data_IF_475364167265
#
_entry.id   IF_475364167265
#
_cell.length_a   1.000
_cell.length_b   1.000
_cell.length_c   1.000
_cell.angle_alpha   90.00
_cell.angle_beta   90.00
_cell.angle_gamma   90.00
#
_symmetry.space_group_name_H-M   'P 1'
#
loop_
_entity.id
_entity.type
_entity.pdbx_description
1 polymer ?
#
# COMPACT_ATOMS: atom_id res chain seq x y z
N UNK A 1 10.24 9.62 -8.61
CA UNK A 1 11.78 9.44 -8.36
C UNK A 1 12.13 7.96 -8.02
N UNK A 2 10.79 6.98 -8.54
CA UNK A 2 10.84 5.92 -8.10
C UNK A 2 12.26 5.05 -8.66
N UNK A 3 13.03 5.22 -9.47
CA UNK A 3 13.90 4.32 -9.94
C UNK A 3 15.25 5.39 -9.41
N UNK A 4 15.14 6.32 -8.10
CA UNK A 4 16.39 7.09 -8.03
C UNK A 4 17.17 6.30 -7.05
N UNK A 5 18.32 5.96 -7.39
CA UNK A 5 19.73 5.57 -6.24
C UNK A 5 19.05 5.97 -4.70
N UNK A 6 18.65 7.09 -4.47
CA UNK A 6 18.53 7.37 -3.11
C UNK A 6 17.47 7.29 -2.76
N UNK A 7 16.49 6.95 -3.61
CA UNK A 7 15.10 6.78 -3.13
C UNK A 7 15.10 4.98 -2.07
N UNK A 8 14.02 5.51 -1.42
CA UNK A 8 13.92 4.48 -0.39
C UNK A 8 12.14 4.22 -0.16
N UNK A 9 11.91 3.01 -0.80
CA UNK A 9 10.33 2.64 -1.08
C UNK A 9 9.99 2.11 0.40
N UNK A 10 9.97 2.61 1.14
CA UNK A 10 9.40 2.46 2.44
C UNK A 10 9.13 3.11 3.63
N UNK A 11 8.10 2.29 4.34
CA UNK A 11 7.71 3.64 6.05
C UNK A 11 8.53 4.30 6.29
N UNK A 12 8.16 5.06 6.72
CA UNK A 12 9.26 5.73 8.38
C UNK A 12 9.31 4.89 9.62
N UNK A 13 7.75 3.97 9.68
CA UNK A 13 7.39 3.45 10.83
C UNK A 13 8.39 2.20 11.03
N UNK A 14 8.76 1.63 10.17
CA UNK A 14 10.42 0.59 10.13
C UNK A 14 11.61 1.34 10.87
N UNK A 15 12.40 0.11 11.13
CA UNK A 15 13.68 0.55 12.55
C UNK A 15 14.49 1.18 11.64
N UNK A 16 14.69 0.55 10.50
CA UNK A 16 16.15 0.80 9.38
C UNK A 16 15.82 2.57 8.75
N UNK A 17 14.93 2.68 8.44
CA UNK A 17 14.08 4.09 8.13
C UNK A 17 13.98 5.20 9.15
N UNK A 18 13.82 4.77 10.26
CA UNK A 18 13.85 5.55 11.82
C UNK A 18 15.33 5.68 12.14
N UNK A 19 16.15 4.59 12.22
CA UNK A 19 17.50 4.89 11.87
C UNK A 19 18.29 6.28 11.20
N UNK A 20 17.72 5.62 9.50
CA UNK A 20 18.22 6.70 8.66
C UNK A 20 17.62 8.12 9.16
N UNK A 21 16.55 8.75 9.48
CA UNK A 21 16.36 9.41 9.88
C UNK A 21 16.91 10.21 11.12
N UNK A 22 16.93 9.88 12.18
CA UNK A 22 17.53 9.79 13.54
C UNK A 22 19.32 10.12 13.07
N UNK A 23 19.60 9.79 12.10
CA UNK A 23 21.24 9.65 11.98
C UNK A 23 21.67 11.10 10.62
N UNK A 24 20.47 11.99 10.15
CA UNK A 24 19.89 12.61 9.82
C UNK A 24 20.54 14.10 10.39
N UNK A 25 21.51 15.07 9.48
CA UNK A 25 22.17 15.85 10.29
C UNK A 25 20.50 17.38 9.80
N UNK A 26 19.72 16.93 8.72
CA UNK A 26 18.62 17.55 8.46
C UNK A 26 17.38 16.80 7.82
N UNK A 27 15.98 16.91 8.13
CA UNK A 27 14.77 16.47 7.64
C UNK A 27 13.90 17.30 6.99
N UNK A 28 13.73 17.12 5.47
CA UNK A 28 13.15 17.94 5.20
C UNK A 28 11.52 17.10 4.99
N UNK A 29 10.58 17.43 5.42
CA UNK A 29 9.29 16.63 5.14
C UNK A 29 8.19 17.74 4.67
N UNK A 30 7.78 16.87 2.89
CA UNK A 30 7.05 17.56 2.15
C UNK A 30 5.47 17.19 1.74
N UNK A 31 4.53 18.47 2.37
CA UNK A 31 3.51 17.52 2.20
C UNK A 31 3.02 16.05 3.07
N UNK A 32 3.60 15.76 4.44
CA UNK A 32 3.03 14.83 5.03
C UNK A 32 2.62 15.47 6.44
N UNK A 33 1.42 14.64 6.75
CA UNK A 33 0.76 14.87 8.16
C UNK A 33 1.82 14.29 9.17
N UNK A 34 2.44 14.11 8.55
CA UNK A 34 3.80 12.65 9.99
C UNK A 34 2.36 12.29 10.70
N UNK A 35 1.62 11.31 10.06
CA UNK A 35 0.34 11.08 10.67
C UNK A 35 1.39 9.68 11.73
N UNK A 36 0.35 9.83 12.42
CA UNK A 36 0.27 8.55 13.23
C UNK A 36 0.47 7.06 12.77
N UNK A 37 -0.48 6.95 11.69
CA UNK A 37 -0.13 6.01 10.91
C UNK A 37 1.08 5.59 10.65
N UNK A 38 1.49 6.83 9.71
CA UNK A 38 2.46 6.59 8.86
C UNK A 38 3.99 6.42 9.80
N UNK A 39 3.96 6.47 10.92
CA UNK A 39 5.31 6.40 11.96
C UNK A 39 4.94 5.34 13.14
N UNK A 40 3.91 4.78 12.47
CA UNK A 40 3.17 3.70 13.69
C UNK A 40 3.18 3.94 15.27
N UNK A 41 3.17 5.36 15.90
CA UNK A 41 2.92 5.78 16.96
C UNK A 41 1.81 5.58 17.67
N UNK A 42 0.95 4.73 16.91
CA UNK A 42 0.00 3.82 17.67
C UNK A 42 0.48 2.64 19.02
N UNK A 43 1.70 2.04 18.25
CA UNK A 43 2.44 0.66 18.81
C UNK A 43 3.36 1.30 20.31
N UNK A 44 4.45 2.39 20.00
CA UNK A 44 5.02 2.53 20.36
C UNK A 44 5.29 4.19 20.98
N UNK A 45 4.71 5.07 20.62
CA UNK A 45 3.91 6.27 20.68
C UNK A 45 5.37 7.24 20.66
N UNK A 46 6.06 6.84 20.24
CA UNK A 46 7.58 7.47 19.59
C UNK A 46 7.47 7.84 18.39
N UNK A 47 7.81 9.17 18.31
CA UNK A 47 8.47 10.08 16.74
C UNK A 47 9.92 9.74 17.39
N UNK A 48 10.64 10.22 15.99
CA UNK A 48 11.99 9.92 15.44
C UNK A 48 12.27 11.49 16.38
N UNK A 49 13.47 11.37 17.06
CA UNK A 49 14.24 12.53 17.70
C UNK A 49 14.58 13.25 16.58
N UNK A 50 14.20 14.28 15.86
CA UNK A 50 15.00 15.09 14.52
C UNK A 50 15.80 15.99 15.18
N UNK A 51 16.68 15.87 14.75
CA UNK A 51 17.44 17.36 15.29
C UNK A 51 17.22 18.39 14.84
N UNK A 52 16.96 18.35 13.47
CA UNK A 52 16.53 19.60 12.46
C UNK A 52 15.15 19.27 11.44
N UNK A 53 14.43 19.73 11.98
CA UNK A 53 13.00 19.14 10.81
C UNK A 53 12.66 20.80 10.11
N UNK A 54 12.58 20.38 8.67
CA UNK A 54 11.61 21.63 8.07
C UNK A 54 10.50 20.91 7.37
N UNK A 55 9.24 21.46 7.98
CA UNK A 55 8.18 21.05 7.34
C UNK A 55 7.79 22.26 6.48
N UNK A 56 6.97 21.88 5.44
CA UNK A 56 6.58 22.08 4.16
C UNK A 56 4.93 21.91 3.62
N UNK A 57 4.03 22.25 4.21
CA UNK A 57 2.78 22.22 3.79
C UNK A 57 2.03 23.48 3.42
N UNK A 58 0.74 23.29 2.51
CA UNK A 58 -0.10 24.28 2.29
C UNK A 58 -0.97 24.39 3.36
N UNK A 59 -1.24 23.41 4.17
CA UNK A 59 -1.97 23.52 4.92
C UNK A 59 -1.82 24.05 6.39
N UNK A 60 -2.12 25.20 6.75
CA UNK A 60 -1.34 25.89 7.88
C UNK A 60 -1.69 24.98 9.17
N UNK A 61 -2.56 24.33 9.14
CA UNK A 61 -3.18 23.19 10.15
C UNK A 61 -2.43 22.23 10.52
N UNK A 62 -2.19 21.99 9.29
CA UNK A 62 -0.88 20.52 9.34
C UNK A 62 0.36 20.87 10.37
N UNK A 63 0.77 21.96 9.84
CA UNK A 63 2.19 22.54 10.91
C UNK A 63 1.64 22.86 11.89
N UNK A 64 0.64 23.23 12.31
CA UNK A 64 0.58 23.29 13.91
C UNK A 64 0.99 22.17 15.16
N UNK A 65 0.80 20.92 13.86
CA UNK A 65 1.50 19.68 15.36
C UNK A 65 2.38 19.37 14.86
N UNK A 66 3.48 20.45 14.60
CA UNK A 66 5.39 20.06 14.16
C UNK A 66 5.58 19.83 15.24
N UNK A 67 6.90 18.65 15.78
CA UNK A 67 7.53 18.86 16.81
C UNK A 67 8.42 20.06 17.18
N UNK A 68 8.61 20.05 18.61
CA UNK A 68 9.57 21.55 19.12
C UNK A 68 10.84 21.66 18.07
N UNK A 69 11.40 23.03 18.08
CA UNK A 69 12.46 23.94 16.80
C UNK A 69 12.49 23.14 15.23
N UNK A 70 10.72 22.53 15.02
CA UNK A 70 10.84 22.58 13.78
C UNK A 70 10.45 24.27 12.96
N UNK A 71 11.28 24.07 11.36
CA UNK A 71 10.94 25.19 10.88
C UNK A 71 9.32 24.80 9.89
N UNK A 72 8.64 25.71 10.08
CA UNK A 72 7.56 25.13 9.57
C UNK A 72 7.27 26.27 8.23
N UNK A 73 7.23 26.10 7.08
CA UNK A 73 7.22 26.63 6.01
C UNK A 73 5.76 26.70 5.17
N UNK A 74 5.24 27.36 5.62
CA UNK A 74 3.18 27.10 4.57
C UNK A 74 4.03 27.49 3.28
N UNK A 75 3.73 26.66 2.02
CA UNK A 75 3.34 26.92 0.73
C UNK A 75 3.26 25.92 0.04
N UNK A 76 3.15 26.12 -1.05
CA UNK A 76 3.48 24.96 -2.29
C UNK A 76 4.71 24.02 -2.71
N UNK A 77 4.64 23.00 -2.35
CA UNK A 77 5.85 22.19 -2.73
C UNK A 77 6.79 22.23 -3.59
N UNK A 78 6.06 22.26 -5.02
CA UNK A 78 6.33 22.91 -5.84
C UNK A 78 7.37 24.30 -5.95
N UNK A 79 6.95 25.29 -5.51
CA UNK A 79 7.59 26.76 -5.09
C UNK A 79 8.97 26.14 -4.28
N UNK A 80 8.82 25.36 -3.33
CA UNK A 80 9.68 25.39 -2.62
C UNK A 80 10.77 25.00 -2.92
N UNK A 81 10.75 23.48 -3.58
CA UNK A 81 11.68 23.13 -4.33
C UNK A 81 12.64 23.83 -5.13
N UNK A 82 11.61 24.05 -5.94
CA UNK A 82 12.29 25.47 -7.20
C UNK A 82 12.75 26.45 -6.35
N UNK A 83 12.47 26.89 -5.89
CA UNK A 83 13.46 27.92 -4.99
C UNK A 83 14.79 27.72 -4.11
N UNK A 84 14.77 25.92 -3.52
CA UNK A 84 15.89 25.57 -2.97
C UNK A 84 16.72 25.18 -3.92
N UNK A 85 16.50 24.35 -5.21
CA UNK A 85 17.41 23.86 -6.36
C UNK A 85 18.19 25.67 -6.70
N UNK A 86 17.65 26.72 -6.89
CA UNK A 86 17.58 27.81 -7.60
C UNK A 86 19.30 27.86 -6.44
N UNK A 87 18.80 27.87 -5.28
CA UNK A 87 20.33 28.61 -4.43
C UNK A 87 21.08 27.70 -3.48
N UNK A 88 20.72 26.22 -4.19
CA UNK A 88 21.70 24.95 -3.65
C UNK A 88 23.08 25.04 -4.57
N UNK A 89 23.91 25.26 -4.49
CA UNK A 89 24.99 24.34 -5.07
C UNK A 89 25.34 22.94 -4.62
N UNK A 90 24.88 22.14 -5.54
CA UNK A 90 25.39 20.74 -5.58
C UNK A 90 27.19 20.61 -5.17
N UNK A 91 26.92 19.96 -3.91
CA UNK A 91 28.42 19.03 -3.96
C UNK A 91 28.50 17.61 -4.23
N UNK A 92 29.49 17.21 -5.14
CA UNK A 92 29.41 16.19 -5.99
C UNK A 92 30.10 15.13 -4.94
N UNK A 93 30.23 15.33 -3.54
CA UNK A 93 30.58 14.08 -2.70
C UNK A 93 28.98 13.06 -1.97
N UNK A 94 28.80 11.97 -2.53
CA UNK A 94 28.30 11.05 -2.25
C UNK A 94 28.48 10.44 -1.26
N UNK A 95 28.73 10.86 0.21
CA UNK A 95 28.72 10.75 1.37
C UNK A 95 27.75 9.66 1.82
N UNK A 96 26.33 9.55 1.59
CA UNK A 96 25.30 9.16 2.08
C UNK A 96 25.02 7.92 0.90
N UNK A 97 25.54 7.26 0.21
CA UNK A 97 25.13 6.15 -1.03
C UNK A 97 25.51 5.08 -0.12
N UNK A 98 26.59 4.56 0.78
CA UNK A 98 26.25 3.70 1.40
C UNK A 98 25.16 3.44 2.88
N UNK A 99 24.97 4.50 3.74
CA UNK A 99 24.12 4.55 4.22
C UNK A 99 22.04 3.96 4.10
N UNK A 100 22.05 4.58 2.06
CA UNK A 100 21.19 4.44 1.98
C UNK A 100 20.95 2.66 1.72
N UNK A 101 22.38 2.19 1.13
CA UNK A 101 22.42 1.15 0.58
C UNK A 101 22.40 0.20 1.57
N UNK A 102 22.40 0.13 2.81
CA UNK A 102 22.20 -0.19 4.26
C UNK A 102 21.06 -0.47 4.64
N UNK A 103 20.78 0.77 4.88
CA UNK A 103 19.16 1.15 5.22
C UNK A 103 18.31 0.17 3.89
N UNK A 104 18.21 0.15 2.85
CA UNK A 104 17.71 -0.65 1.68
C UNK A 104 17.78 -2.12 2.02
N UNK A 105 19.42 -2.74 2.07
CA UNK A 105 19.53 -4.21 3.18
C UNK A 105 18.67 -4.62 3.88
N UNK A 106 18.94 -3.45 5.13
CA UNK A 106 18.50 -4.16 6.22
C UNK A 106 16.62 -4.06 6.29
N UNK A 107 16.19 -3.35 5.61
CA UNK A 107 14.92 -3.34 5.14
C UNK A 107 14.13 -4.80 4.64
N UNK A 108 14.72 -5.23 3.60
CA UNK A 108 14.60 -6.52 3.29
C UNK A 108 14.45 -7.67 4.28
N UNK A 109 15.74 -7.41 5.40
CA UNK A 109 16.13 -7.99 7.04
C UNK A 109 14.22 -8.27 7.76
N UNK A 110 14.01 -7.36 7.74
CA UNK A 110 12.74 -6.34 8.32
C UNK A 110 11.06 -6.84 8.07
N UNK A 111 11.01 -7.53 6.57
CA UNK A 111 10.28 -8.52 6.45
C UNK A 111 10.02 -9.52 7.10
N UNK A 112 8.90 -9.38 8.11
CA UNK A 112 8.46 -10.69 8.93
C UNK A 112 8.14 -12.20 7.73
N UNK A 113 8.22 -13.16 8.44
CA UNK A 113 8.03 -14.23 7.88
C UNK A 113 5.98 -14.15 7.37
N UNK A 114 5.32 -13.86 8.00
CA UNK A 114 4.06 -13.65 7.65
C UNK A 114 3.83 -12.82 6.29
N UNK A 115 4.49 -11.78 6.02
CA UNK A 115 4.55 -10.87 5.37
C UNK A 115 5.02 -11.75 3.62
N UNK A 116 6.01 -12.60 4.01
CA UNK A 116 6.43 -13.25 2.47
C UNK A 116 5.27 -14.10 1.32
N UNK A 117 4.07 -14.00 1.94
CA UNK A 117 3.38 -14.66 0.77
C UNK A 117 2.83 -13.08 0.31
N UNK A 118 2.63 -12.35 0.75
CA UNK A 118 2.21 -10.68 0.46
C UNK A 118 3.11 -10.41 -0.75
N UNK A 119 4.65 -10.12 0.20
CA UNK A 119 5.89 -10.20 -0.95
C UNK A 119 5.48 -10.48 -2.05
N UNK A 120 5.66 -11.98 -2.03
CA UNK A 120 5.26 -12.74 -3.05
C UNK A 120 4.30 -11.73 -3.86
N UNK A 121 2.89 -12.21 -3.78
CA UNK A 121 1.76 -11.52 -4.35
C UNK A 121 2.54 -10.03 -5.02
N UNK A 122 2.98 -9.22 -4.45
CA UNK A 122 2.76 -7.68 -5.41
C UNK A 122 3.82 -8.07 -6.12
N UNK A 123 4.99 -8.36 -5.61
CA UNK A 123 6.23 -8.67 -6.56
C UNK A 123 5.66 -9.44 -7.91
N UNK A 124 4.99 -10.40 -7.80
CA UNK A 124 3.88 -11.29 -8.98
C UNK A 124 3.19 -10.29 -9.82
N UNK A 125 2.33 -9.41 -9.17
CA UNK A 125 1.35 -8.65 -9.63
C UNK A 125 2.27 -7.02 -10.77
N UNK A 126 2.77 -6.64 -9.69
CA UNK A 126 4.19 -5.94 -10.26
C UNK A 126 4.89 -6.47 -11.47
N UNK A 127 5.38 -7.72 -11.40
CA UNK A 127 6.51 -7.83 -12.54
C UNK A 127 5.59 -8.14 -13.68
N UNK A 128 4.44 -8.67 -13.58
CA UNK A 128 3.38 -9.21 -14.52
C UNK A 128 2.45 -8.09 -15.65
N UNK A 129 2.17 -7.19 -15.03
CA UNK A 129 1.42 -6.27 -15.07
C UNK A 129 2.22 -4.38 -14.90
N UNK A 130 3.13 -4.23 -14.92
CA UNK A 130 4.21 -3.35 -14.54
C UNK A 130 3.41 -1.94 -14.67
N UNK A 131 2.05 -1.58 -15.66
CA UNK A 131 1.57 -0.42 -15.79
C UNK A 131 -0.22 -0.55 -15.02
N UNK A 132 -0.26 -1.56 -14.53
CA UNK A 132 -1.62 -1.41 -13.43
C UNK A 132 -1.75 -0.69 -12.69
N UNK A 133 -2.85 -0.21 -12.56
CA UNK A 133 -3.49 -0.11 -11.27
C UNK A 133 -3.89 -0.51 -10.16
N UNK A 134 -3.22 -0.38 -8.99
CA UNK A 134 -3.22 -1.25 -7.80
C UNK A 134 -4.49 -0.56 -6.73
N UNK A 135 -5.69 -1.23 -6.56
CA UNK A 135 -6.54 -0.30 -5.18
C UNK A 135 -6.48 -1.09 -4.13
N UNK A 136 -6.45 -1.17 -3.24
CA UNK A 136 -6.30 -2.01 -1.89
C UNK A 136 -7.27 -1.07 -0.91
N UNK A 137 -8.29 -2.35 -0.32
CA UNK A 137 -9.05 -2.68 0.88
C UNK A 137 -8.19 -2.63 2.32
N UNK A 138 -8.56 -2.49 3.21
CA UNK A 138 -7.43 -2.47 4.68
C UNK A 138 -7.18 -4.27 4.48
N UNK A 139 -6.64 -4.77 4.12
CA UNK A 139 -5.97 -6.18 3.94
C UNK A 139 -4.63 -6.92 4.19
N UNK A 140 -3.90 -7.56 4.32
CA UNK A 140 -2.52 -7.88 4.46
C UNK A 140 -1.65 -7.77 3.29
N UNK A 141 -1.80 -7.62 1.91
CA UNK A 141 -1.02 -7.31 0.81
C UNK A 141 -0.91 -5.73 0.75
N UNK A 142 -2.36 -5.18 1.08
CA UNK A 142 -2.05 -3.45 1.07
C UNK A 142 -1.46 -2.85 2.36
N UNK A 143 -1.48 -3.64 3.77
CA UNK A 143 -0.53 -3.27 4.85
C UNK A 143 0.68 -3.79 4.49
N UNK A 144 1.41 -4.69 3.75
CA UNK A 144 2.47 -4.84 3.25
C UNK A 144 3.17 -3.86 2.45
N UNK A 145 2.38 -3.61 1.27
CA UNK A 145 2.57 -2.69 0.24
C UNK A 145 2.74 -1.38 0.85
N UNK A 146 2.01 -0.90 1.33
CA UNK A 146 2.36 0.36 2.18
C UNK A 146 3.62 1.07 2.96
N UNK A 147 3.84 -0.83 3.73
CA UNK A 147 5.44 -0.71 4.03
C UNK A 147 6.48 -0.70 3.54
N UNK A 148 6.24 -1.53 2.48
CA UNK A 148 7.69 -2.29 1.66
C UNK A 148 7.38 -2.04 0.35
N UNK A 149 6.51 -1.72 -0.19
CA UNK A 149 6.24 -1.81 -2.02
C UNK A 149 6.64 -0.82 -2.65
N UNK A 150 7.62 -1.40 -3.40
CA UNK A 150 8.51 -0.48 -4.69
C UNK A 150 7.45 -0.05 -5.82
N UNK A 151 6.51 1.13 -5.87
CA UNK A 151 6.08 1.34 -7.23
C UNK A 151 6.37 2.48 -7.36
N UNK A 152 6.99 2.42 -8.60
CA UNK A 152 8.03 3.02 -9.74
C UNK A 152 7.23 4.34 -10.54
N UNK A 153 6.10 4.13 -10.52
CA UNK A 153 5.36 5.33 -11.02
C UNK A 153 4.17 5.81 -10.32
N UNK A 154 3.41 7.16 -10.44
CA UNK A 154 2.24 8.35 -10.20
C UNK A 154 1.44 7.49 -10.17
N UNK A 155 0.00 7.70 -9.71
CA UNK A 155 -1.46 7.04 -9.83
C UNK A 155 -1.26 5.77 -9.91
N UNK A 156 -0.81 5.09 -9.33
CA UNK A 156 -0.45 3.74 -9.18
C UNK A 156 -1.29 2.72 -7.95
N UNK A 157 -1.20 3.27 -6.84
CA UNK A 157 -1.49 2.79 -5.58
C UNK A 157 -2.35 3.57 -4.61
N UNK A 158 -3.34 3.12 -5.47
CA UNK A 158 -4.33 3.67 -3.55
C UNK A 158 -4.95 2.49 -2.83
N UNK A 159 -5.02 3.44 -1.39
CA UNK A 159 -5.96 2.34 -0.89
C UNK A 159 -6.69 2.62 0.73
N UNK A 160 -7.05 2.33 0.92
CA UNK A 160 -8.27 2.83 2.35
C UNK A 160 -7.17 2.86 3.85
N UNK A 161 -6.24 1.82 3.89
CA UNK A 161 -6.01 1.50 4.84
C UNK A 161 -4.74 3.21 5.26
N UNK A 162 -4.40 3.36 4.39
CA UNK A 162 -3.55 4.92 4.70
C UNK A 162 -4.09 5.90 5.41
N UNK A 163 -5.14 5.58 5.58
CA UNK A 163 -6.82 7.18 5.86
C UNK A 163 -7.64 6.27 6.71
N UNK A 164 -8.94 6.07 6.84
CA UNK A 164 -10.16 5.62 7.76
C UNK A 164 -10.10 4.13 8.13
N UNK A 165 -8.81 3.31 7.45
CA UNK A 165 -9.17 2.10 7.43
C UNK A 165 -10.60 1.19 6.46
N UNK A 166 -11.31 1.82 5.69
CA UNK A 166 -12.49 1.53 5.52
C UNK A 166 -12.29 0.70 4.98
N UNK A 167 -13.43 -0.61 5.22
CA UNK A 167 -13.53 -1.96 4.47
C UNK A 167 -14.40 -2.03 3.84
N UNK A 168 -14.86 -2.41 1.90
CA UNK A 168 -15.23 -2.27 1.32
C UNK A 168 -14.84 -1.16 0.49
N UNK A 169 -13.71 -0.42 0.41
CA UNK A 169 -13.02 0.96 -0.23
C UNK A 169 -13.16 -0.16 -1.85
N UNK A 170 -12.07 -0.60 -1.26
CA UNK A 170 -11.32 -1.29 -3.04
C UNK A 170 -12.51 -1.56 -4.11
N UNK A 171 -13.31 -2.57 -4.17
CA UNK A 171 -14.14 -2.58 -4.94
C UNK A 171 -14.97 -1.50 -5.98
N UNK A 172 -15.46 -0.49 -5.24
CA UNK A 172 -16.27 0.78 -6.04
C UNK A 172 -15.49 1.44 -6.59
N UNK A 173 -14.17 1.54 -6.02
CA UNK A 173 -12.63 2.69 -6.31
C UNK A 173 -12.38 2.25 -7.28
N UNK A 174 -12.22 0.68 -7.52
CA UNK A 174 -11.55 0.03 -8.87
C UNK A 174 -12.46 0.15 -9.92
N UNK A 175 -13.76 -0.11 -9.72
CA UNK A 175 -14.40 0.26 -11.06
C UNK A 175 -14.30 1.74 -11.77
N UNK A 176 -14.01 2.74 -10.67
CA UNK A 176 -14.26 4.41 -10.72
C UNK A 176 -12.69 4.10 -11.40
N UNK A 177 -11.85 3.90 -11.12
CA UNK A 177 -10.29 3.42 -11.59
C UNK A 177 -10.17 3.24 -13.19
N UNK A 178 -10.71 2.10 -13.43
CA UNK A 178 -10.98 1.39 -14.84
C UNK A 178 -12.18 2.37 -15.69
N UNK A 179 -13.09 3.23 -15.02
CA UNK A 179 -13.73 4.06 -15.84
C UNK A 179 -12.64 5.21 -16.62
N UNK A 180 -12.32 5.41 -15.44
CA UNK A 180 -11.03 6.89 -15.89
C UNK A 180 -10.10 6.51 -16.73
N UNK A 181 -9.36 4.87 -16.28
CA UNK A 181 -8.05 4.89 -17.40
C UNK A 181 -8.89 3.34 -18.02
N UNK A 182 -9.31 3.31 -19.34
CA UNK A 182 -9.93 2.49 -20.09
C UNK A 182 -8.32 1.75 -20.41
N UNK A 183 -7.65 2.38 -20.65
CA UNK A 183 -6.41 1.75 -21.39
C UNK A 183 -5.09 0.83 -20.25
N UNK A 184 -5.46 0.84 -18.85
CA UNK A 184 -4.99 0.46 -17.98
C UNK A 184 -5.20 -0.53 -17.57
N UNK A 185 -5.05 -1.68 -16.84
CA UNK A 185 -5.10 -3.04 -16.41
C UNK A 185 -5.52 -2.16 -14.78
N UNK A 186 -6.47 -2.52 -14.40
CA UNK A 186 -6.66 -2.52 -13.01
C UNK A 186 -7.03 -3.51 -11.86
N UNK A 187 -6.05 -4.10 -11.17
CA UNK A 187 -6.59 -4.50 -9.81
C UNK A 187 -6.72 -4.46 -8.26
N UNK A 188 -8.28 -4.95 -7.91
CA UNK A 188 -8.77 -4.60 -6.82
C UNK A 188 -8.28 -5.52 -6.06
N UNK A 189 -7.43 -5.33 -4.87
CA UNK A 189 -6.88 -6.48 -4.00
C UNK A 189 -7.59 -5.82 -2.96
N UNK A 190 -8.30 -6.97 -2.44
CA UNK A 190 -9.28 -6.71 -1.24
C UNK A 190 -9.67 -8.40 -0.17
N UNK A 191 -9.55 -7.89 0.76
CA UNK A 191 -9.64 -9.26 1.83
C UNK A 191 -11.27 -9.85 1.54
N UNK A 192 -11.39 -11.21 2.23
CA UNK A 192 -12.20 -12.00 1.77
C UNK A 192 -13.72 -10.96 3.28
N UNK A 193 -12.77 -10.36 4.22
CA UNK A 193 -14.27 -9.72 4.83
C UNK A 193 -14.55 -8.60 4.38
N UNK A 194 -13.93 -8.04 3.64
CA UNK A 194 -13.85 -6.61 3.35
C UNK A 194 -14.74 -6.55 2.22
N UNK A 195 -14.42 -7.27 1.36
CA UNK A 195 -15.49 -8.00 0.20
C UNK A 195 -16.60 -7.59 0.49
N UNK A 196 -17.41 -8.24 1.33
CA UNK A 196 -18.92 -8.35 1.75
C UNK A 196 -19.50 -7.31 2.05
N UNK A 197 -18.76 -5.98 2.17
CA UNK A 197 -19.53 -4.69 2.69
C UNK A 197 -19.91 -4.03 1.17
N UNK A 198 -19.35 -4.66 0.17
CA UNK A 198 -19.60 -4.08 -0.96
C UNK A 198 -19.76 -5.00 -1.84
N UNK A 199 -20.60 -6.48 -1.88
CA UNK A 199 -19.33 -7.37 -2.37
C UNK A 199 -21.32 -7.40 -3.75
N UNK A 200 -21.85 -6.07 -3.78
CA UNK A 200 -22.90 -5.50 -4.95
C UNK A 200 -22.36 -4.58 -6.05
N UNK A 201 -21.35 -4.59 -5.61
CA UNK A 201 -20.40 -3.95 -6.70
C UNK A 201 -19.98 -4.80 -7.93
N UNK A 202 -19.70 -6.10 -7.33
CA UNK A 202 -19.51 -7.05 -8.49
C UNK A 202 -20.46 -6.85 -9.59
N UNK A 203 -21.99 -6.28 -9.49
CA UNK A 203 -23.36 -5.97 -10.53
C UNK A 203 -23.06 -4.93 -11.13
N UNK A 204 -22.12 -3.87 -10.81
CA UNK A 204 -21.92 -2.50 -11.03
C UNK A 204 -20.64 -2.94 -12.05
N UNK A 205 -19.81 -3.48 -11.76
CA UNK A 205 -18.42 -4.09 -12.65
C UNK A 205 -19.55 -4.68 -14.13
N UNK A 206 -20.18 -5.76 -14.07
CA UNK A 206 -20.70 -6.28 -14.79
C UNK A 206 -21.76 -5.19 -16.17
N UNK A 207 -22.46 -4.60 -15.29
CA UNK A 207 -22.90 -3.26 -15.70
C UNK A 207 -22.43 -2.19 -16.58
N UNK A 208 -21.39 -1.59 -15.50
CA UNK A 208 -20.38 -0.89 -16.97
C UNK A 208 -19.22 -0.97 -17.71
N UNK A 209 -19.72 -2.52 -17.41
CA UNK A 209 -18.46 -3.47 -18.78
C UNK A 209 -17.35 -3.63 -18.32
N UNK A 210 -16.75 -3.16 -17.12
CA UNK A 210 -15.11 -2.23 -16.42
C UNK A 210 -14.23 -3.69 -16.57
N UNK A 211 -13.39 -3.84 -17.06
CA UNK A 211 -12.48 -4.55 -16.58
C UNK A 211 -11.45 -5.22 -15.62
N UNK A 212 -12.12 -4.78 -14.44
CA UNK A 212 -11.52 -5.24 -13.38
C UNK A 212 -11.35 -6.56 -12.71
N UNK A 213 -9.69 -6.95 -12.02
CA UNK A 213 -9.16 -8.12 -12.06
C UNK A 213 -9.65 -7.97 -10.31
N UNK A 214 -10.53 -8.40 -9.89
CA UNK A 214 -11.26 -8.78 -8.12
C UNK A 214 -10.36 -9.85 -7.09
N UNK A 215 -8.71 -9.29 -6.93
CA UNK A 215 -8.62 -10.56 -6.19
C UNK A 215 -8.21 -10.27 -4.63
N UNK A 216 -9.18 -11.29 -4.39
CA UNK A 216 -9.62 -11.79 -2.87
C UNK A 216 -8.59 -12.78 -2.19
N UNK A 217 -7.92 -11.57 -1.44
CA UNK A 217 -6.83 -12.28 -0.28
C UNK A 217 -7.70 -13.06 0.85
N UNK A 218 -7.74 -14.25 1.20
CA UNK A 218 -8.68 -14.91 1.86
C UNK A 218 -7.82 -15.72 2.91
N UNK A 219 -7.96 -15.28 3.83
CA UNK A 219 -7.90 -15.72 5.70
C UNK A 219 -8.86 -16.17 6.18
N UNK A 220 -10.26 -15.82 5.73
CA UNK A 220 -11.33 -16.34 6.77
C UNK A 220 -11.11 -15.54 8.09
N UNK A 221 -10.79 -14.11 8.03
CA UNK A 221 -10.90 -13.42 9.66
C UNK A 221 -10.83 -12.13 9.23
N UNK A 222 -10.76 -11.29 10.11
CA UNK A 222 -11.06 -9.90 10.58
C UNK A 222 -8.89 -9.92 11.23
N UNK A 223 -7.91 -10.76 9.99
CA UNK A 223 -6.72 -10.66 10.81
C UNK A 223 -5.82 -9.94 11.57
N UNK A 224 -6.13 -8.90 11.56
CA UNK A 224 -5.13 -7.90 11.91
C UNK A 224 -5.78 -7.41 13.01
N UNK A 225 -7.67 -7.46 13.62
CA UNK A 225 -8.33 -6.86 14.52
C UNK A 225 -8.05 -8.06 15.55
N UNK A 226 -7.77 -9.30 14.96
CA UNK A 226 -7.95 -10.63 15.83
C UNK A 226 -6.37 -10.67 16.66
N UNK A 227 -5.05 -10.49 15.32
CA UNK A 227 -3.81 -10.38 15.78
C UNK A 227 -3.69 -8.91 16.96
N UNK A 228 -4.16 -7.83 17.10
CA UNK A 228 -4.38 -7.15 17.84
C UNK A 228 -4.90 -6.96 19.02
N UNK A 229 -6.24 -7.80 19.26
CA UNK A 229 -6.93 -8.35 20.00
C UNK A 229 -5.78 -9.44 21.18
N UNK A 230 -5.23 -10.31 20.35
CA UNK A 230 -4.40 -11.25 21.09
C UNK A 230 -3.08 -10.41 22.13
N UNK A 231 -2.71 -9.73 21.05
CA UNK A 231 -1.31 -9.06 21.68
C UNK A 231 -1.99 -8.13 22.85
N UNK A 232 -3.02 -7.31 23.13
CA UNK A 232 -3.63 -7.06 24.13
C UNK A 232 -4.14 -7.99 25.51
N UNK A 233 -3.81 -9.37 25.08
CA UNK A 233 -4.47 -10.06 25.86
C UNK A 233 -6.44 -10.31 25.74
N UNK A 234 -6.74 -9.39 24.94
CA UNK A 234 -7.84 -9.54 24.58
C UNK A 234 -8.35 -10.88 24.19
N UNK A 235 -9.64 -11.32 24.29
CA UNK A 235 -10.58 -12.58 23.96
C UNK A 235 -10.92 -12.30 22.31
N UNK A 236 -10.56 -12.72 21.03
CA UNK A 236 -10.93 -12.58 20.16
C UNK A 236 -12.43 -12.69 19.81
N UNK A 237 -13.26 -11.83 19.77
CA UNK A 237 -14.81 -11.84 19.68
C UNK A 237 -14.83 -11.34 17.60
N UNK A 238 -16.46 -11.90 17.28
CA UNK A 238 -16.44 -11.29 16.08
C UNK A 238 -15.26 -10.81 14.90
N UNK A 239 -14.23 -12.04 14.89
CA UNK A 239 -12.97 -11.90 13.91
C UNK A 239 -13.38 -12.83 12.85
N UNK A 240 -13.89 -14.16 12.97
CA UNK A 240 -14.00 -14.75 11.92
C UNK A 240 -15.35 -14.99 11.56
N UNK A 241 -15.51 -13.77 10.22
CA UNK A 241 -16.84 -14.07 9.85
C UNK A 241 -16.77 -15.37 8.76
N UNK A 242 -17.72 -15.67 8.44
CA UNK A 242 -17.68 -16.51 7.37
C UNK A 242 -18.25 -16.31 5.71
N UNK A 243 -16.92 -15.74 5.07
CA UNK A 243 -17.55 -15.22 3.82
C UNK A 243 -18.30 -16.21 2.90
N UNK A 244 -19.15 -15.72 1.79
CA UNK A 244 -20.11 -16.75 1.03
C UNK A 244 -19.18 -17.41 0.22
N UNK A 245 -19.20 -18.52 -0.54
CA UNK A 245 -18.10 -19.10 -1.11
C UNK A 245 -18.40 -18.49 -2.64
N UNK A 246 -17.05 -17.77 -2.67
CA UNK A 246 -16.68 -16.89 -4.05
C UNK A 246 -16.82 -17.35 -5.33
N UNK A 247 -16.28 -18.58 -5.46
CA UNK A 247 -16.98 -19.37 -7.20
C UNK A 247 -18.61 -19.41 -7.07
N UNK A 248 -19.15 -20.00 -6.35
CA UNK A 248 -21.15 -19.62 -6.41
C UNK A 248 -21.44 -18.13 -6.66
N UNK A 249 -21.08 -17.06 -5.36
CA UNK A 249 -20.75 -15.93 -6.01
C UNK A 249 -20.53 -15.20 -7.39
N UNK A 250 -19.45 -15.60 -7.79
CA UNK A 250 -18.92 -15.29 -9.16
C UNK A 250 -20.00 -15.78 -10.44
N UNK A 251 -20.04 -17.03 -9.98
CA UNK A 251 -21.24 -17.68 -11.00
C UNK A 251 -22.34 -17.23 -10.53
N UNK A 252 -23.08 -16.48 -10.11
CA UNK A 252 -24.48 -15.63 -9.81
C UNK A 252 -24.61 -14.50 -10.80
N UNK A 253 -23.14 -13.89 -10.59
CA UNK A 253 -23.40 -12.54 -11.79
C UNK A 253 -22.19 -13.14 -12.47
N UNK A 254 -22.07 -13.61 -13.26
CA UNK A 254 -21.75 -14.29 -14.41
C UNK A 254 -20.37 -13.59 -14.35
N UNK A 255 -19.16 -13.87 -13.34
CA UNK A 255 -17.84 -13.12 -13.73
C UNK A 255 -17.15 -15.02 -13.75
N UNK A 256 -16.02 -14.22 -14.31
CA UNK A 256 -15.62 -16.06 -14.20
C UNK A 256 -14.14 -16.02 -12.79
N UNK A 257 -13.86 -17.02 -12.67
CA UNK A 257 -13.40 -17.26 -11.26
C UNK A 257 -12.54 -18.31 -11.28
N UNK A 258 -11.06 -18.02 -10.56
CA UNK A 258 -10.10 -18.61 -10.71
C UNK A 258 -9.62 -18.97 -8.99
N UNK A 259 -9.18 -20.06 -8.33
CA UNK A 259 -8.37 -20.34 -7.26
C UNK A 259 -7.03 -20.57 -7.76
N UNK A 260 -6.42 -19.93 -6.99
CA UNK A 260 -4.98 -19.88 -7.44
C UNK A 260 -4.06 -20.04 -6.08
N UNK A 261 -3.39 -21.14 -6.15
CA UNK A 261 -2.59 -21.63 -5.02
C UNK A 261 -0.84 -21.21 -5.46
N UNK A 262 -0.50 -20.72 -6.35
CA UNK A 262 1.15 -20.89 -6.75
C UNK A 262 0.68 -19.36 -7.79
N UNK A 263 2.19 -18.68 -7.52
CA UNK A 263 2.76 -17.57 -8.07
C UNK A 263 2.81 -17.35 -10.04
N UNK A 264 2.73 -18.67 -10.27
CA UNK A 264 3.14 -19.12 -11.59
C UNK A 264 1.84 -19.19 -12.02
N UNK A 265 0.85 -19.42 -11.42
CA UNK A 265 -0.37 -19.70 -11.92
C UNK A 265 -0.82 -18.32 -12.18
N UNK A 266 -0.83 -17.52 -11.04
CA UNK A 266 -1.47 -15.91 -10.89
C UNK A 266 -0.82 -15.32 -12.08
N UNK A 267 0.66 -15.28 -12.66
CA UNK A 267 1.22 -14.85 -13.56
C UNK A 267 1.17 -15.08 -14.59
N UNK A 268 0.26 -16.18 -15.44
CA UNK A 268 -0.36 -16.60 -15.93
C UNK A 268 -1.60 -16.12 -16.81
N UNK A 269 -2.44 -16.35 -15.44
CA UNK A 269 -3.72 -15.33 -15.77
C UNK A 269 -3.13 -13.63 -15.67
N UNK A 270 -2.56 -12.97 -15.04
CA UNK A 270 -2.66 -11.49 -15.15
C UNK A 270 -1.85 -11.16 -16.47
N UNK A 271 -1.17 -11.95 -17.13
CA UNK A 271 -0.65 -11.66 -18.17
C UNK A 271 -1.92 -12.07 -19.41
N UNK A 272 -2.46 -12.74 -19.33
CA UNK A 272 -4.03 -13.41 -20.20
C UNK A 272 -5.02 -11.52 -20.05
N UNK A 273 -5.09 -11.28 -18.62
CA UNK A 273 -5.90 -10.04 -18.35
C UNK A 273 -5.59 -9.19 -18.51
N UNK A 274 -4.39 -8.99 -19.21
CA UNK A 274 -3.88 -7.26 -20.11
C UNK A 274 -5.28 -7.23 -20.81
N UNK A 275 -5.67 -8.11 -21.88
CA UNK A 275 -6.55 -8.17 -22.94
C UNK A 275 -7.65 -8.73 -22.71
N UNK A 276 -8.51 -8.47 -21.20
CA UNK A 276 -9.32 -8.94 -20.55
C UNK A 276 -10.03 -7.26 -20.95
N UNK A 277 -11.65 -7.43 -21.31
CA UNK A 277 -12.91 -6.89 -21.70
C UNK A 277 -13.93 -6.91 -20.50
N UNK A 278 -13.97 -8.07 -19.46
CA UNK A 278 -14.99 -8.18 -18.70
C UNK A 278 -14.18 -8.77 -17.28
N UNK A 279 -14.89 -7.96 -16.10
CA UNK A 279 -14.38 -8.35 -14.69
C UNK A 279 -14.47 -9.79 -14.88
N UNK A 280 -13.21 -10.24 -13.22
CA UNK A 280 -12.29 -11.48 -12.95
C UNK A 280 -12.13 -11.20 -11.38
N UNK A 281 -12.83 -12.86 -11.08
CA UNK A 281 -12.22 -13.03 -9.71
C UNK A 281 -11.31 -14.12 -9.54
N UNK A 282 -10.12 -13.08 -8.85
CA UNK A 282 -9.02 -14.57 -8.47
C UNK A 282 -9.21 -14.17 -6.71
N UNK A 283 -9.30 -15.73 -6.10
CA UNK A 283 -9.03 -15.86 -5.18
C UNK A 283 -7.75 -16.77 -4.63
N UNK A 284 -7.60 -16.14 -3.86
CA UNK A 284 -6.01 -16.73 -3.39
C UNK A 284 -5.98 -16.97 -1.82
N UNK A 285 -6.07 -17.89 -1.11
CA UNK A 285 -5.92 -18.89 0.34
C UNK A 285 -4.50 -18.41 0.74
N UNK A 286 -4.22 -17.26 1.94
CA UNK A 286 -3.36 -17.01 2.16
C UNK A 286 -1.99 -17.94 2.66
N UNK A 287 -2.82 -19.11 3.36
CA UNK A 287 -2.25 -20.30 3.86
C UNK A 287 -1.79 -21.24 2.61
N UNK A 288 -2.22 -21.21 1.61
CA UNK A 288 -1.97 -22.11 0.23
C UNK A 288 -0.75 -21.24 -0.76
N UNK A 289 -1.47 -19.78 -0.21
CA UNK A 289 0.13 -19.39 -1.53
C UNK A 289 1.46 -19.40 -1.37
N UNK A 290 2.29 -20.25 -2.52
CA UNK A 290 3.20 -20.20 -2.76
C UNK A 290 4.26 -19.46 -4.06
N UNK A 291 5.78 -20.10 -3.89
CA UNK A 291 6.21 -20.16 -5.50
C UNK A 291 5.56 -20.87 -6.43
#
# INVERSE_FOLDING_TARGET
>A
LGNHDFHIPASPSLNSVRALLDESDLVIALGTEIGQTDFDMFEDGLFPDLKNLIRVDIDKNQLKGSPPHTLNIQGDINQFCISVLKNISLKTENKNRTSIAQCKNRIELEISTEYKSCQLLISTIVKALPDSILVGDSTQPIYFGNLYCKITSQNRWFNSATGFGTLGYAPPASIGASLACPEKPVICIVGDGGLQFTISELGTAIDENTPVLFLIWNNNEYKEIRTYMESKKIKPIGVSPKPPNLQTTAKSYGIKYHFIKTSSELSKILLQFQTNTSPLIIEINENKFSK
#
